data_IF_150711391592
#
_entry.id   IF_150711391592
#
_cell.length_a   1.000
_cell.length_b   1.000
_cell.length_c   1.000
_cell.angle_alpha   90.00
_cell.angle_beta   90.00
_cell.angle_gamma   90.00
#
_symmetry.space_group_name_H-M   'P 1'
#
loop_
_entity.id
_entity.type
_entity.pdbx_description
1 polymer ?
#
# COMPACT_ATOMS: atom_id res chain seq x y z
N UNK A 1 -6.01 28.11 5.31
CA UNK A 1 -5.06 26.95 4.85
C UNK A 1 -6.20 25.63 3.89
N UNK A 2 -5.57 25.28 2.70
CA UNK A 2 -6.12 24.74 1.92
C UNK A 2 -6.72 23.41 2.83
N UNK A 3 -8.11 23.50 2.80
CA UNK A 3 -9.32 22.33 2.93
C UNK A 3 -8.43 20.70 2.45
N UNK A 4 -8.32 19.73 2.74
CA UNK A 4 -8.15 18.91 2.07
C UNK A 4 -9.31 18.33 0.95
N UNK A 5 -9.58 18.45 -0.46
CA UNK A 5 -10.85 18.61 -0.93
C UNK A 5 -11.89 17.27 -1.51
N UNK A 6 -11.30 16.18 -0.77
CA UNK A 6 -11.87 15.01 -0.78
C UNK A 6 -11.73 14.34 0.03
N UNK A 7 -13.19 13.71 0.40
CA UNK A 7 -13.22 12.52 1.44
C UNK A 7 -13.19 11.19 0.51
N UNK A 8 -12.23 10.66 0.42
CA UNK A 8 -12.43 9.08 -0.45
C UNK A 8 -13.07 8.20 0.63
N UNK A 9 -13.77 7.64 -0.03
CA UNK A 9 -14.63 6.80 0.51
C UNK A 9 -14.38 5.71 -0.41
N UNK A 10 -13.94 4.43 0.45
CA UNK A 10 -14.10 2.88 -0.43
C UNK A 10 -15.08 2.09 0.31
N UNK A 11 -16.32 1.27 -1.01
CA UNK A 11 -17.40 0.61 -0.09
C UNK A 11 -16.59 -0.32 -0.01
N UNK A 12 -15.63 -1.18 -0.75
CA UNK A 12 -15.00 -2.64 -0.17
C UNK A 12 -14.43 -2.58 1.20
N UNK A 13 -13.79 -1.04 1.45
CA UNK A 13 -13.65 -1.38 3.27
C UNK A 13 -14.38 -1.27 4.29
N UNK A 14 -15.94 -0.28 3.71
CA UNK A 14 -16.76 -0.81 4.58
C UNK A 14 -17.47 -1.65 4.68
N UNK A 15 -17.92 -2.38 3.43
CA UNK A 15 -18.47 -3.92 3.67
C UNK A 15 -17.37 -4.74 4.00
N UNK A 16 -16.09 -4.41 4.27
CA UNK A 16 -15.25 -5.40 5.05
C UNK A 16 -15.19 -5.47 6.93
N UNK A 17 -15.80 -4.09 7.36
CA UNK A 17 -15.31 -3.73 8.16
C UNK A 17 -16.36 -4.29 9.29
N UNK A 18 -16.44 -5.69 10.15
CA UNK A 18 -17.08 -6.64 10.45
C UNK A 18 -17.60 -5.58 12.06
N UNK A 19 -17.08 -5.21 12.09
CA UNK A 19 -17.57 -4.04 13.89
C UNK A 19 -18.69 -3.39 13.26
N UNK A 20 -18.30 -2.81 11.99
CA UNK A 20 -19.80 -1.81 11.51
C UNK A 20 -20.62 -2.67 10.97
N UNK A 21 -20.70 -3.78 10.38
CA UNK A 21 -20.90 -4.42 9.25
C UNK A 21 -21.87 -5.49 10.92
N UNK A 22 -21.85 -5.73 11.88
CA UNK A 22 -22.40 -6.17 12.72
C UNK A 22 -23.40 -5.29 13.91
N UNK A 23 -22.98 -3.80 13.96
CA UNK A 23 -24.06 -2.71 13.89
C UNK A 23 -25.53 -3.24 13.94
N UNK A 24 -26.44 -2.44 14.12
CA UNK A 24 -27.72 -2.08 13.72
C UNK A 24 -27.56 -1.20 12.60
N UNK A 25 -28.21 -1.51 11.16
CA UNK A 25 -28.59 -0.73 10.48
C UNK A 25 -28.73 0.59 10.42
N UNK A 26 -29.38 0.97 11.31
CA UNK A 26 -29.31 2.38 11.87
C UNK A 26 -27.93 3.24 12.53
N UNK A 27 -27.46 2.55 13.22
CA UNK A 27 -26.30 2.79 13.66
C UNK A 27 -25.04 2.92 12.89
N UNK A 28 -25.18 2.10 11.68
CA UNK A 28 -24.10 2.21 10.56
C UNK A 28 -24.71 3.50 10.13
N UNK A 29 -25.93 4.36 9.57
CA UNK A 29 -25.95 5.28 9.11
C UNK A 29 -25.43 6.65 10.20
N UNK A 30 -25.94 6.66 11.16
CA UNK A 30 -25.13 7.41 12.57
C UNK A 30 -23.91 7.41 12.00
N UNK A 31 -23.24 6.21 12.27
CA UNK A 31 -22.05 6.15 11.92
C UNK A 31 -21.35 6.69 10.66
N UNK A 32 -21.87 6.97 9.28
CA UNK A 32 -21.74 7.51 8.06
C UNK A 32 -21.58 8.79 8.55
N UNK A 33 -22.50 9.59 9.12
CA UNK A 33 -22.59 11.16 9.41
C UNK A 33 -21.70 11.63 10.21
N UNK A 34 -21.39 10.68 11.22
CA UNK A 34 -20.30 10.92 12.17
C UNK A 34 -18.84 11.08 11.35
N UNK A 35 -18.67 10.31 10.88
CA UNK A 35 -17.74 9.91 9.53
C UNK A 35 -17.37 11.44 8.63
N UNK A 36 -18.47 12.28 8.12
CA UNK A 36 -18.46 12.99 7.53
C UNK A 36 -18.17 14.28 8.85
N UNK A 37 -18.99 14.68 9.73
CA UNK A 37 -18.49 15.26 10.23
C UNK A 37 -17.06 15.73 11.11
N UNK A 38 -16.33 14.16 11.29
CA UNK A 38 -15.11 14.55 11.98
C UNK A 38 -14.09 14.72 10.95
N UNK A 39 -14.46 14.85 9.43
CA UNK A 39 -13.74 14.91 8.31
C UNK A 39 -13.57 16.44 8.11
N UNK A 40 -14.75 17.04 8.78
CA UNK A 40 -14.50 18.61 8.67
C UNK A 40 -14.69 19.17 9.74
N UNK A 41 -14.06 18.71 10.87
CA UNK A 41 -13.89 19.03 12.02
C UNK A 41 -12.51 19.78 12.49
N UNK A 42 -12.20 20.84 12.78
CA UNK A 42 -10.79 21.15 13.20
C UNK A 42 -9.74 20.50 13.63
N UNK A 43 -10.33 19.50 14.43
CA UNK A 43 -9.75 18.43 14.44
C UNK A 43 -10.00 17.24 14.20
N UNK A 44 -9.57 16.75 13.00
CA UNK A 44 -9.62 15.68 11.95
C UNK A 44 -9.73 14.35 12.89
N UNK A 45 -11.02 13.73 12.52
CA UNK A 45 -11.33 12.26 13.01
C UNK A 45 -11.37 11.94 14.34
N UNK A 46 -12.09 13.38 14.58
CA UNK A 46 -12.36 13.61 16.44
C UNK A 46 -13.53 14.25 16.16
N UNK A 47 -14.29 13.91 16.75
CA UNK A 47 -15.84 14.99 17.43
C UNK A 47 -16.27 14.54 18.20
N UNK A 48 -16.31 16.32 19.04
CA UNK A 48 -16.29 16.09 20.81
C UNK A 48 -17.83 17.02 20.87
N UNK A 49 -18.85 16.98 22.09
CA UNK A 49 -19.67 17.80 22.43
C UNK A 49 -20.17 17.33 23.16
N UNK A 50 -21.49 17.85 23.67
CA UNK A 50 -22.76 17.14 24.80
C UNK A 50 -23.82 16.14 23.62
N UNK A 51 -24.32 15.07 24.41
CA UNK A 51 -25.00 14.23 23.16
C UNK A 51 -26.13 15.15 22.63
N UNK A 52 -27.11 16.31 23.24
CA UNK A 52 -27.97 16.75 22.38
C UNK A 52 -27.46 17.94 21.35
N UNK A 53 -26.07 18.23 20.81
CA UNK A 53 -25.85 18.69 20.14
C UNK A 53 -25.10 17.86 18.93
N UNK A 54 -23.95 16.82 19.59
CA UNK A 54 -24.06 15.84 18.53
C UNK A 54 -24.81 15.30 17.85
N UNK A 55 -25.83 14.67 18.76
CA UNK A 55 -27.27 13.96 17.82
C UNK A 55 -27.86 15.45 16.78
N UNK A 56 -28.19 16.39 17.49
CA UNK A 56 -28.44 17.72 16.11
C UNK A 56 -27.82 17.93 15.20
N UNK A 57 -26.36 17.62 15.26
CA UNK A 57 -25.37 17.94 14.23
C UNK A 57 -25.74 16.99 13.74
N UNK A 58 -25.95 15.57 13.92
CA UNK A 58 -25.60 14.01 12.99
C UNK A 58 -27.28 14.06 12.45
N UNK A 59 -28.67 14.55 12.79
CA UNK A 59 -29.53 14.99 12.37
C UNK A 59 -30.73 13.47 12.88
N UNK A 60 -30.29 13.33 14.12
CA UNK A 60 -30.99 12.16 14.77
C UNK A 60 -31.80 12.68 16.31
N UNK A 61 -32.27 11.72 16.29
CA UNK A 61 -32.68 12.01 17.84
C UNK A 61 -31.59 11.27 19.10
N UNK A 62 -31.30 11.97 20.19
CA UNK A 62 -31.07 11.78 21.08
C UNK A 62 -31.19 10.49 21.76
N UNK A 63 -32.15 9.83 21.91
CA UNK A 63 -32.32 8.01 21.99
C UNK A 63 -31.76 7.52 21.09
N UNK A 64 -31.71 7.73 19.86
CA UNK A 64 -31.14 7.30 18.60
C UNK A 64 -29.87 7.10 18.81
N UNK A 65 -29.76 8.72 18.80
CA UNK A 65 -27.36 8.64 18.90
C UNK A 65 -27.14 7.87 20.20
N UNK A 66 -27.66 7.64 21.76
CA UNK A 66 -27.02 6.97 22.69
C UNK A 66 -27.12 5.71 22.69
N UNK A 67 -27.98 5.15 21.86
CA UNK A 67 -28.36 3.49 21.23
C UNK A 67 -26.89 3.07 20.21
N UNK A 68 -27.06 3.96 19.26
CA UNK A 68 -25.95 3.83 18.22
C UNK A 68 -24.26 3.73 19.39
N UNK A 69 -24.26 4.95 20.26
CA UNK A 69 -22.70 5.29 20.72
C UNK A 69 -22.52 4.13 21.91
N UNK A 70 -23.68 3.61 22.54
CA UNK A 70 -23.27 2.15 23.09
C UNK A 70 -22.94 1.03 22.06
N UNK A 71 -23.67 0.87 20.87
CA UNK A 71 -23.03 -0.43 20.09
C UNK A 71 -21.91 0.08 19.48
N UNK A 72 -21.35 1.54 19.56
CA UNK A 72 -20.35 2.06 18.77
C UNK A 72 -19.33 1.47 19.99
N UNK A 73 -19.49 1.81 21.18
CA UNK A 73 -18.86 1.34 22.54
C UNK A 73 -18.18 0.01 22.84
N UNK A 74 -19.09 -0.87 22.26
CA UNK A 74 -19.82 -2.16 22.47
C UNK A 74 -19.34 -3.70 21.44
N UNK A 75 -19.00 -3.09 20.20
CA UNK A 75 -18.41 -3.07 19.14
C UNK A 75 -17.04 -2.76 18.97
N UNK A 76 -16.39 -1.94 19.79
CA UNK A 76 -15.30 -0.96 19.28
C UNK A 76 -14.77 -0.62 18.28
N UNK A 77 -15.88 0.07 17.71
CA UNK A 77 -15.87 0.63 15.83
C UNK A 77 -15.03 1.64 16.27
N UNK A 78 -15.64 2.33 17.45
CA UNK A 78 -14.55 3.90 17.74
C UNK A 78 -14.34 3.91 19.02
N UNK A 79 -12.86 5.12 19.52
CA UNK A 79 -12.39 5.41 20.59
C UNK A 79 -13.68 6.27 21.37
N UNK A 80 -14.44 5.73 22.28
CA UNK A 80 -15.17 6.86 22.91
C UNK A 80 -15.43 6.93 24.13
N UNK A 81 -14.73 8.44 24.87
CA UNK A 81 -14.32 8.79 26.00
C UNK A 81 -15.88 9.57 26.65
N UNK A 82 -16.46 9.46 27.47
CA UNK A 82 -17.32 10.23 28.33
C UNK A 82 -16.55 10.96 29.64
N UNK A 83 -16.65 12.38 29.84
CA UNK A 83 -15.85 13.01 30.92
C UNK A 83 -16.85 14.30 31.13
N UNK A 84 -17.74 14.64 32.44
CA UNK A 84 -18.27 15.66 32.02
C UNK A 84 -18.89 16.20 31.56
N UNK A 85 -20.34 15.35 30.85
CA UNK A 85 -21.44 15.02 30.00
C UNK A 85 -20.42 15.52 28.56
N UNK A 86 -19.42 15.45 28.41
CA UNK A 86 -18.70 15.94 26.97
C UNK A 86 -18.76 14.37 26.07
N UNK A 87 -19.06 13.96 25.33
CA UNK A 87 -18.86 12.93 24.58
C UNK A 87 -17.69 13.20 23.64
N UNK A 88 -16.51 12.03 23.45
CA UNK A 88 -15.53 12.22 22.50
C UNK A 88 -15.41 11.15 21.46
N UNK A 89 -15.50 11.30 20.39
CA UNK A 89 -15.80 10.45 19.89
C UNK A 89 -14.32 10.48 19.02
N UNK A 90 -13.56 9.24 18.42
CA UNK A 90 -12.60 8.77 17.65
C UNK A 90 -12.27 7.92 16.29
N UNK A 91 -12.46 8.46 15.62
CA UNK A 91 -12.03 7.67 14.39
C UNK A 91 -10.76 7.23 14.33
N UNK A 92 -10.07 6.03 14.74
CA UNK A 92 -8.33 5.88 15.15
C UNK A 92 -7.84 6.13 13.49
N UNK A 93 -8.41 5.76 12.56
CA UNK A 93 -7.85 5.52 11.41
C UNK A 93 -7.48 7.47 11.05
N UNK A 94 -8.62 7.78 10.88
CA UNK A 94 -8.65 9.16 10.85
C UNK A 94 -8.26 10.16 11.36
N UNK A 95 -7.76 9.65 12.91
CA UNK A 95 -7.25 10.89 13.76
C UNK A 95 -5.55 10.64 13.53
N UNK A 96 -5.16 9.03 13.30
CA UNK A 96 -3.48 9.20 13.20
C UNK A 96 -3.43 9.69 11.91
N UNK A 97 -3.84 9.77 10.68
CA UNK A 97 -3.67 10.03 9.49
C UNK A 97 -3.41 11.46 9.50
N UNK A 98 -4.24 12.38 11.01
CA UNK A 98 -4.12 13.82 10.52
C UNK A 98 -2.69 13.96 11.03
N UNK A 99 -2.35 13.34 12.67
CA UNK A 99 -1.50 13.23 13.61
C UNK A 99 -0.11 13.17 12.15
N UNK A 100 -0.07 11.80 11.62
CA UNK A 100 0.73 11.54 10.63
C UNK A 100 0.94 12.98 9.74
N UNK A 101 0.28 13.73 9.19
CA UNK A 101 -0.14 14.52 7.93
C UNK A 101 0.36 16.33 9.15
N UNK A 102 0.13 15.80 9.78
CA UNK A 102 0.94 17.21 10.76
C UNK A 102 2.53 16.89 10.99
N UNK A 103 2.47 15.79 11.43
CA UNK A 103 4.01 15.33 11.94
C UNK A 103 4.79 15.68 10.32
N UNK A 104 4.24 15.45 9.59
CA UNK A 104 5.18 15.32 8.27
C UNK A 104 5.23 16.69 7.62
N UNK A 105 4.03 17.74 8.31
CA UNK A 105 4.27 19.18 7.79
C UNK A 105 5.46 19.44 8.53
N UNK A 106 5.39 19.10 9.81
CA UNK A 106 6.31 20.30 10.30
C UNK A 106 7.80 20.11 10.19
N UNK A 107 8.29 18.59 9.90
CA UNK A 107 9.41 18.17 9.64
C UNK A 107 10.09 18.62 8.12
N UNK A 108 8.96 18.67 7.35
CA UNK A 108 9.44 19.75 5.96
C UNK A 108 9.65 21.12 6.10
N UNK A 109 8.85 21.75 7.26
CA UNK A 109 8.92 23.32 7.66
C UNK A 109 10.21 23.24 7.68
N UNK A 110 10.57 22.66 9.20
CA UNK A 110 11.67 22.51 9.52
C UNK A 110 13.10 22.26 8.82
N UNK A 111 12.81 21.53 7.86
CA UNK A 111 13.73 20.87 6.63
C UNK A 111 14.06 22.27 6.30
N UNK A 112 13.70 22.65 5.49
CA UNK A 112 13.06 24.15 4.64
C UNK A 112 14.22 25.20 5.42
N UNK A 113 13.42 25.74 6.71
CA UNK A 113 13.78 26.77 7.38
C UNK A 113 15.68 26.66 7.87
N UNK A 114 15.34 25.06 7.82
CA UNK A 114 17.33 24.75 8.66
C UNK A 114 17.81 24.81 6.47
N UNK A 115 17.80 24.60 5.45
CA UNK A 115 18.03 24.60 4.51
C UNK A 115 18.43 26.26 4.29
N UNK A 116 17.36 27.26 4.33
CA UNK A 116 17.34 28.29 4.23
C UNK A 116 18.77 29.71 4.95
N UNK A 117 18.83 28.59 6.16
CA UNK A 117 19.65 29.37 7.19
C UNK A 117 21.11 28.81 6.62
N UNK A 118 21.33 27.66 6.13
CA UNK A 118 22.45 26.57 5.52
C UNK A 118 22.80 27.40 4.24
N UNK A 119 23.45 28.26 4.09
CA UNK A 119 24.22 28.81 2.55
C UNK A 119 24.11 27.71 1.55
N UNK A 120 23.82 28.10 0.44
CA UNK A 120 23.57 27.25 -0.65
C UNK A 120 24.96 26.55 -1.32
N UNK A 121 25.21 25.74 -0.90
CA UNK A 121 26.68 24.60 -1.06
C UNK A 121 26.02 24.28 -2.68
N UNK A 122 26.75 25.23 -3.45
CA UNK A 122 27.37 24.18 -4.64
C UNK A 122 26.96 24.86 -5.99
N UNK A 123 27.89 25.55 -7.26
CA UNK A 123 27.27 25.78 -8.28
C UNK A 123 26.67 24.62 -9.18
N UNK A 124 25.05 24.79 -9.25
CA UNK A 124 24.10 24.24 -9.89
C UNK A 124 24.32 23.72 -11.12
N UNK A 125 24.90 22.66 -11.23
CA UNK A 125 24.93 22.21 -12.91
C UNK A 125 23.66 22.47 -13.53
N UNK A 126 23.90 23.36 -14.60
CA UNK A 126 22.33 23.84 -15.59
C UNK A 126 21.17 22.71 -15.79
N UNK A 127 20.30 23.20 -15.66
CA UNK A 127 19.08 22.66 -15.86
C UNK A 127 18.63 22.09 -17.42
N UNK A 128 18.97 20.84 -17.42
CA UNK A 128 18.68 19.62 -18.81
C UNK A 128 17.52 20.15 -18.76
N UNK A 129 16.61 21.25 -19.67
CA UNK A 129 15.83 21.40 -20.79
C UNK A 129 15.00 20.22 -20.78
N UNK A 130 14.11 19.68 -20.01
CA UNK A 130 13.26 18.49 -20.61
C UNK A 130 11.97 17.62 -19.66
N UNK A 131 10.97 18.94 -19.70
CA UNK A 131 9.87 19.15 -19.03
C UNK A 131 8.93 17.94 -19.72
N UNK A 132 8.50 16.94 -18.79
CA UNK A 132 7.34 16.29 -19.10
C UNK A 132 6.55 16.35 -17.97
N UNK A 133 5.54 16.95 -17.73
CA UNK A 133 4.91 17.13 -16.43
C UNK A 133 3.56 15.77 -16.40
N UNK A 134 3.55 14.81 -15.39
CA UNK A 134 2.88 13.84 -15.12
C UNK A 134 2.14 14.23 -13.77
N UNK A 135 0.91 14.19 -13.47
CA UNK A 135 0.34 14.56 -12.02
C UNK A 135 0.22 13.15 -11.90
N UNK A 136 0.32 12.50 -10.65
CA UNK A 136 -0.63 12.14 -9.13
C UNK A 136 -0.11 11.25 -8.37
N UNK A 137 -0.28 11.72 -7.06
CA UNK A 137 -1.18 11.12 -6.15
C UNK A 137 -0.39 9.65 -5.90
N UNK A 138 -0.51 9.50 -4.60
CA UNK A 138 -0.63 9.48 -3.32
C UNK A 138 -0.02 8.53 -2.23
N UNK A 139 0.59 8.87 -0.87
CA UNK A 139 0.09 7.67 0.05
C UNK A 139 0.41 6.38 0.52
N UNK A 140 1.11 5.49 1.17
CA UNK A 140 1.54 5.29 2.50
C UNK A 140 1.73 3.84 3.02
N UNK A 141 2.49 4.15 4.17
CA UNK A 141 2.70 3.02 4.97
C UNK A 141 3.25 1.45 4.72
N UNK A 142 4.18 1.03 6.14
CA UNK A 142 4.87 -0.32 6.00
C UNK A 142 3.44 -1.12 6.63
N UNK A 143 3.08 -2.51 6.63
CA UNK A 143 2.88 -2.94 8.30
C UNK A 143 3.81 -4.56 7.68
N UNK A 144 3.58 -5.44 9.10
CA UNK A 144 3.86 -6.87 9.04
C UNK A 144 3.32 -8.02 7.77
N UNK A 145 4.24 -9.14 7.72
CA UNK A 145 4.06 -10.29 7.05
C UNK A 145 2.75 -10.33 6.28
N UNK A 146 2.60 -9.64 5.15
CA UNK A 146 1.14 -9.61 4.27
C UNK A 146 1.21 -11.31 4.01
N UNK A 147 -0.01 -11.65 3.94
CA UNK A 147 -0.46 -13.03 3.37
C UNK A 147 -0.02 -13.04 2.19
N UNK A 148 0.07 -11.90 1.31
CA UNK A 148 0.22 -12.09 0.09
C UNK A 148 1.91 -12.19 -0.56
N UNK A 149 2.99 -11.89 0.67
CA UNK A 149 4.54 -12.04 0.47
C UNK A 149 4.25 -14.03 0.58
N UNK A 150 3.77 -14.46 1.19
CA UNK A 150 3.79 -16.15 1.09
C UNK A 150 2.97 -16.39 0.20
N UNK A 151 1.70 -15.87 -0.57
CA UNK A 151 1.07 -16.29 -1.53
C UNK A 151 1.49 -16.08 -2.81
N UNK A 152 2.67 -14.57 -3.04
CA UNK A 152 3.72 -14.21 -3.77
C UNK A 152 4.99 -15.06 -4.31
N UNK A 153 5.59 -15.89 -2.95
CA UNK A 153 6.37 -16.52 -2.55
C UNK A 153 6.43 -17.86 -3.40
N UNK A 154 4.98 -18.55 -3.03
CA UNK A 154 4.60 -19.89 -3.96
C UNK A 154 4.29 -19.42 -5.17
N UNK A 155 4.07 -18.97 -5.35
CA UNK A 155 3.59 -18.58 -7.09
C UNK A 155 5.20 -18.51 -7.64
N UNK A 156 6.08 -17.24 -7.46
CA UNK A 156 7.42 -16.97 -7.93
C UNK A 156 7.94 -18.75 -7.83
N UNK A 157 7.83 -20.10 -7.16
CA UNK A 157 7.96 -20.79 -6.85
C UNK A 157 7.85 -22.28 -8.08
N UNK A 158 6.46 -21.63 -8.07
CA UNK A 158 5.76 -22.61 -8.88
C UNK A 158 6.34 -22.18 -10.41
N UNK A 159 6.51 -20.90 -10.64
CA UNK A 159 6.80 -20.33 -12.16
C UNK A 159 8.14 -20.86 -12.85
N UNK A 160 8.84 -20.70 -11.08
CA UNK A 160 10.59 -21.00 -11.50
C UNK A 160 10.58 -22.56 -11.88
N UNK A 161 9.71 -23.64 -11.35
CA UNK A 161 9.92 -24.65 -11.64
C UNK A 161 9.26 -25.39 -13.01
N UNK A 162 8.00 -24.52 -13.39
CA UNK A 162 7.48 -24.68 -14.97
C UNK A 162 8.77 -23.85 -15.80
N UNK A 163 8.98 -23.54 -15.81
CA UNK A 163 10.43 -22.68 -16.51
C UNK A 163 11.80 -23.58 -16.14
N UNK A 164 11.68 -24.17 -15.53
CA UNK A 164 13.11 -25.07 -15.26
C UNK A 164 12.50 -26.50 -16.27
N UNK A 165 11.62 -27.04 -16.19
CA UNK A 165 11.15 -28.10 -16.92
C UNK A 165 11.12 -27.95 -18.00
N UNK A 166 10.43 -26.72 -18.37
CA UNK A 166 10.50 -26.49 -20.18
C UNK A 166 11.93 -26.68 -20.75
N UNK A 167 12.88 -25.42 -19.85
CA UNK A 167 14.44 -25.32 -20.02
C UNK A 167 14.67 -26.81 -20.78
N UNK A 168 14.41 -27.51 -19.84
CA UNK A 168 14.96 -29.24 -20.49
C UNK A 168 14.45 -29.57 -21.75
N UNK A 169 12.64 -29.51 -21.94
CA UNK A 169 12.25 -29.81 -22.89
C UNK A 169 12.86 -29.06 -24.35
N UNK A 170 13.43 -28.26 -23.97
CA UNK A 170 13.71 -27.63 -25.44
C UNK A 170 15.36 -27.61 -26.03
N UNK A 171 15.33 -27.65 -27.42
CA UNK A 171 16.59 -28.64 -27.95
C UNK A 171 17.87 -27.46 -27.70
N UNK A 172 19.21 -27.78 -27.83
CA UNK A 172 20.58 -27.54 -27.39
C UNK A 172 20.95 -26.06 -28.35
N UNK A 173 20.20 -25.56 -28.65
CA UNK A 173 20.55 -24.34 -29.79
C UNK A 173 20.35 -23.07 -29.04
N UNK A 174 21.39 -22.63 -28.27
CA UNK A 174 20.80 -21.60 -27.39
C UNK A 174 21.06 -21.03 -26.24
N UNK A 175 20.67 -22.01 -25.39
CA UNK A 175 21.11 -21.59 -23.56
C UNK A 175 21.27 -22.79 -23.10
N UNK A 176 21.87 -23.87 -23.21
CA UNK A 176 21.69 -24.74 -22.17
C UNK A 176 21.90 -24.83 -20.83
N UNK A 177 22.17 -23.32 -20.23
CA UNK A 177 22.40 -23.38 -19.03
C UNK A 177 21.59 -21.97 -18.39
N UNK A 178 20.32 -21.46 -18.61
CA UNK A 178 19.82 -20.43 -18.28
C UNK A 178 19.35 -20.99 -16.76
N UNK A 179 20.21 -20.50 -15.74
CA UNK A 179 19.59 -20.98 -14.28
C UNK A 179 18.80 -19.51 -13.93
N UNK A 180 17.64 -20.50 -14.01
CA UNK A 180 16.50 -19.44 -13.26
C UNK A 180 16.54 -19.01 -12.01
N UNK A 181 17.07 -20.12 -11.03
CA UNK A 181 17.59 -20.06 -9.75
C UNK A 181 18.14 -19.09 -9.41
N UNK A 182 19.62 -18.69 -10.10
CA UNK A 182 20.40 -17.92 -9.93
C UNK A 182 20.25 -16.45 -10.64
N UNK A 183 19.10 -15.89 -11.46
CA UNK A 183 18.95 -15.28 -11.81
C UNK A 183 17.41 -14.46 -10.58
N UNK A 184 17.11 -15.03 -10.47
CA UNK A 184 15.96 -14.95 -9.19
C UNK A 184 16.88 -14.80 -8.26
N UNK A 185 17.81 -15.56 -7.48
CA UNK A 185 18.85 -15.16 -6.45
C UNK A 185 19.63 -13.12 -6.55
N UNK A 186 19.56 -13.35 -7.73
CA UNK A 186 20.30 -12.09 -8.63
C UNK A 186 19.47 -10.55 -8.30
N UNK A 187 18.15 -10.98 -8.25
CA UNK A 187 17.09 -9.91 -8.60
C UNK A 187 16.47 -9.85 -7.16
N UNK A 188 16.85 -11.28 -6.26
CA UNK A 188 16.10 -10.67 -4.78
C UNK A 188 17.91 -9.96 -4.10
N UNK A 189 18.83 -10.42 -4.21
CA UNK A 189 20.40 -9.77 -4.03
C UNK A 189 20.20 -7.82 -3.99
N UNK A 190 19.73 -7.82 -5.61
CA UNK A 190 19.59 -6.23 -6.02
C UNK A 190 18.43 -5.66 -5.37
N UNK A 191 17.55 -6.37 -4.16
CA UNK A 191 16.23 -5.95 -4.07
C UNK A 191 15.24 -5.41 -4.50
N UNK A 192 15.39 -6.27 -6.10
CA UNK A 192 14.14 -6.13 -6.65
C UNK A 192 13.00 -6.48 -6.15
N UNK A 193 11.97 -5.45 -6.51
CA UNK A 193 10.49 -5.92 -5.96
C UNK A 193 9.78 -7.19 -6.19
N UNK A 194 9.28 -8.16 -5.07
CA UNK A 194 8.67 -9.21 -5.58
C UNK A 194 7.27 -9.46 -6.76
N UNK A 195 6.84 -8.51 -6.91
CA UNK A 195 6.01 -8.87 -8.03
C UNK A 195 6.53 -8.45 -9.56
N UNK A 196 7.39 -7.27 -9.36
CA UNK A 196 8.00 -7.18 -10.79
C UNK A 196 8.87 -8.58 -10.98
N UNK A 197 9.71 -9.31 -10.44
CA UNK A 197 10.08 -10.64 -10.45
C UNK A 197 9.05 -11.69 -11.09
N UNK A 198 7.82 -11.63 -9.84
CA UNK A 198 6.54 -12.54 -10.79
C UNK A 198 5.99 -12.48 -11.81
N UNK A 199 5.71 -10.78 -12.65
CA UNK A 199 5.64 -10.15 -13.80
C UNK A 199 6.26 -10.99 -14.86
N UNK A 200 7.64 -10.46 -14.64
CA UNK A 200 8.60 -10.64 -15.41
C UNK A 200 8.51 -12.46 -15.82
N UNK A 201 8.80 -13.45 -14.65
CA UNK A 201 9.11 -14.48 -15.43
C UNK A 201 7.75 -15.17 -15.59
N UNK A 202 6.36 -14.83 -15.20
CA UNK A 202 5.05 -15.23 -16.02
C UNK A 202 5.42 -14.59 -17.32
N UNK A 203 5.30 -13.84 -17.58
CA UNK A 203 5.78 -13.26 -19.16
C UNK A 203 6.60 -14.44 -19.84
N UNK A 204 7.52 -14.45 -19.26
CA UNK A 204 9.07 -15.26 -19.99
C UNK A 204 7.83 -16.59 -20.12
N UNK A 205 7.56 -16.99 -19.00
CA UNK A 205 6.86 -18.44 -18.78
C UNK A 205 5.75 -18.41 -20.46
N UNK A 206 5.01 -17.48 -20.05
CA UNK A 206 3.99 -16.95 -21.59
C UNK A 206 4.36 -17.31 -22.74
N UNK A 207 5.60 -16.38 -23.06
CA UNK A 207 6.43 -16.68 -23.94
C UNK A 207 6.94 -18.32 -24.78
N UNK A 208 7.62 -18.57 -23.71
CA UNK A 208 8.28 -20.43 -23.79
C UNK A 208 6.72 -20.89 -24.08
N UNK A 209 5.58 -20.70 -24.11
CA UNK A 209 4.76 -21.75 -23.91
C UNK A 209 3.85 -21.39 -25.27
N UNK A 210 3.93 -20.34 -25.63
CA UNK A 210 3.14 -19.62 -26.55
C UNK A 210 4.13 -20.20 -27.94
N UNK A 211 5.29 -20.00 -28.10
CA UNK A 211 6.36 -19.54 -29.63
C UNK A 211 6.71 -21.25 -29.30
N UNK A 212 6.37 -21.61 -30.00
CA UNK A 212 7.11 -23.04 -30.21
C UNK A 212 8.56 -23.22 -31.46
N UNK A 213 8.17 -21.52 -32.04
CA UNK A 213 9.16 -21.30 -32.89
C UNK A 213 10.37 -20.12 -32.79
N UNK A 214 9.66 -18.53 -31.46
CA UNK A 214 9.65 -17.55 -31.23
C UNK A 214 10.84 -17.86 -30.07
N UNK A 215 11.74 -18.61 -29.74
CA UNK A 215 12.50 -18.34 -29.05
C UNK A 215 13.08 -16.80 -28.39
N UNK A 216 12.80 -16.37 -26.72
CA UNK A 216 12.95 -15.34 -26.52
C UNK A 216 14.87 -15.50 -26.23
N UNK A 217 15.61 -15.21 -27.29
CA UNK A 217 16.65 -15.71 -27.97
C UNK A 217 17.80 -14.57 -26.49
N UNK A 218 16.57 -13.53 -25.45
CA UNK A 218 18.26 -13.21 -24.51
C UNK A 218 16.63 -13.53 -23.00
N UNK A 219 16.69 -14.25 -22.50
CA UNK A 219 15.95 -14.27 -21.20
C UNK A 219 15.95 -13.26 -20.38
N UNK A 220 17.62 -13.49 -19.82
CA UNK A 220 18.02 -12.72 -18.90
C UNK A 220 17.75 -10.94 -19.19
N UNK A 221 18.33 -10.71 -20.88
CA UNK A 221 18.00 -8.95 -21.47
C UNK A 221 16.53 -9.04 -21.19
N UNK A 222 15.45 -9.81 -21.62
CA UNK A 222 14.26 -9.83 -21.60
C UNK A 222 13.48 -9.95 -20.23
N UNK A 223 14.27 -10.61 -19.26
CA UNK A 223 13.62 -10.48 -18.07
C UNK A 223 14.08 -9.11 -17.39
N UNK A 224 15.22 -8.02 -17.62
CA UNK A 224 15.76 -6.91 -17.41
C UNK A 224 15.10 -5.90 -17.77
N UNK A 225 14.26 -6.18 -19.48
CA UNK A 225 13.52 -5.44 -20.12
C UNK A 225 12.40 -4.88 -19.43
N UNK A 226 11.57 -5.64 -19.11
CA UNK A 226 9.95 -6.02 -18.31
C UNK A 226 10.70 -5.51 -16.88
N UNK A 227 11.49 -5.81 -16.22
CA UNK A 227 11.74 -4.88 -14.99
C UNK A 227 12.19 -4.03 -14.74
N UNK A 228 12.87 -3.20 -15.91
CA UNK A 228 13.01 -1.96 -16.04
C UNK A 228 11.66 -0.72 -16.22
N UNK A 229 10.89 -1.74 -17.08
CA UNK A 229 9.58 -0.64 -17.45
C UNK A 229 8.63 -1.14 -16.06
N UNK A 230 8.60 -1.81 -15.68
CA UNK A 230 7.80 -1.75 -14.50
C UNK A 230 8.42 -1.67 -12.96
N UNK A 231 9.44 -1.64 -12.89
CA UNK A 231 10.34 -1.08 -11.74
C UNK A 231 9.83 0.59 -11.13
N UNK A 232 9.50 1.37 -12.47
CA UNK A 232 9.16 2.63 -12.00
C UNK A 232 7.66 2.83 -11.37
N UNK A 233 6.74 1.92 -11.40
CA UNK A 233 5.53 1.89 -10.87
C UNK A 233 5.27 0.64 -10.07
N UNK A 234 6.55 -0.08 -9.32
CA UNK A 234 6.20 -0.79 -8.24
C UNK A 234 7.18 -0.07 -6.90
N UNK A 235 8.06 0.94 -7.22
CA UNK A 235 9.07 1.29 -6.72
C UNK A 235 8.46 3.13 -5.50
N UNK A 236 7.30 3.46 -6.22
CA UNK A 236 6.41 4.23 -5.68
C UNK A 236 5.41 3.96 -4.53
N UNK A 237 4.72 2.76 -4.77
CA UNK A 237 3.88 2.12 -3.97
C UNK A 237 4.48 1.27 -2.95
N UNK A 238 4.91 1.20 -2.31
CA UNK A 238 5.39 0.49 -0.97
C UNK A 238 6.82 -0.59 -0.74
N UNK A 239 7.95 0.38 -0.06
CA UNK A 239 8.71 -0.12 0.45
C UNK A 239 9.90 -1.14 -0.08
N UNK A 240 11.22 -0.92 0.32
CA UNK A 240 12.45 -1.74 0.48
C UNK A 240 12.25 -2.98 1.78
N UNK A 241 11.21 -2.72 2.74
CA UNK A 241 11.12 -3.77 3.81
C UNK A 241 10.62 -5.33 2.94
N UNK A 242 9.73 -5.05 1.87
CA UNK A 242 9.19 -6.34 1.29
C UNK A 242 10.26 -7.01 0.93
N UNK A 243 10.98 -6.82 0.23
CA UNK A 243 11.98 -7.01 -0.63
C UNK A 243 12.88 -7.83 0.66
N UNK A 244 13.50 -6.74 1.56
CA UNK A 244 13.88 -7.44 2.60
C UNK A 244 13.46 -8.49 3.35
N UNK A 245 11.89 -8.65 3.32
CA UNK A 245 11.60 -9.75 4.05
C UNK A 245 11.38 -11.22 3.32
N UNK A 246 11.48 -10.81 1.79
CA UNK A 246 11.78 -11.87 1.18
C UNK A 246 13.18 -13.10 0.69
N UNK A 247 14.43 -11.79 1.15
CA UNK A 247 15.26 -12.55 1.20
C UNK A 247 15.98 -14.00 2.44
N UNK A 248 14.81 -13.97 3.13
CA UNK A 248 15.02 -15.41 3.75
C UNK A 248 14.28 -16.44 3.75
N UNK A 249 13.80 -16.24 1.95
CA UNK A 249 12.86 -17.38 1.76
C UNK A 249 14.09 -18.29 1.53
N UNK A 250 14.03 -19.64 1.76
CA UNK A 250 14.93 -20.61 1.94
C UNK A 250 14.13 -21.38 0.65
N UNK A 251 14.74 -21.27 -0.94
CA UNK A 251 14.21 -21.89 -2.04
C UNK A 251 14.46 -23.76 -2.25
N UNK A 252 13.42 -24.37 -2.47
CA UNK A 252 13.13 -25.57 -2.42
C UNK A 252 14.57 -26.04 -2.89
N UNK A 253 15.43 -27.06 -1.75
CA UNK A 253 16.54 -27.69 -2.15
C UNK A 253 16.32 -28.61 -3.06
N UNK A 254 15.05 -29.19 -3.50
CA UNK A 254 14.67 -30.51 -4.17
C UNK A 254 15.28 -30.10 -5.96
N UNK A 255 15.45 -28.65 -6.09
CA UNK A 255 15.50 -28.08 -7.64
C UNK A 255 17.32 -27.65 -7.76
N UNK A 256 18.05 -27.63 -6.37
CA UNK A 256 20.08 -27.45 -6.70
C UNK A 256 20.22 -28.18 -7.43
N UNK A 257 19.94 -29.53 -8.30
CA UNK A 257 20.61 -30.27 -8.97
C UNK A 257 21.09 -30.22 -10.65
#
# INVERSE_FOLDING_TARGET
MGKAPAFQWYPGDWRRDTQVQMSSFKTRGIWAEMLWCMWDSPERGKLAGMDDNLSRLIGCTRDEFNVALEEIKHLEIADVTECNNVVTIINRRMYKEAIDRNNTKKRVREYRERKSVQGCNGKVTPPSSSSSSKKKQTKKKNPESSPYLGDLSSKITELAEQLARLALSYPKNGHKNFNINGLIQELVNKKIHPQAIHVALSSLAKRWTLTGNDEVKNPRGYVWSIINTTSGNYYEREHIVKSQKFKNLEMPKELLR
#
